data_IF_157388576096
#
_entry.id   IF_157388576096
#
_cell.length_a   1.000
_cell.length_b   1.000
_cell.length_c   1.000
_cell.angle_alpha   90.00
_cell.angle_beta   90.00
_cell.angle_gamma   90.00
#
_symmetry.space_group_name_H-M   'P 1'
#
loop_
_entity.id
_entity.type
_entity.pdbx_description
1 polymer ?
#
# COMPACT_ATOMS: atom_id res chain seq x y z
N UNK A 1 4.13 39.19 33.33
CA UNK A 1 4.49 38.09 32.57
C UNK A 1 6.38 37.94 31.95
N UNK A 2 6.98 37.20 31.91
CA UNK A 2 8.10 37.54 30.95
C UNK A 2 8.36 36.77 29.48
N UNK A 3 8.84 37.23 28.55
CA UNK A 3 9.05 36.73 26.99
C UNK A 3 9.86 37.81 26.65
N UNK A 4 10.68 36.91 25.51
CA UNK A 4 11.77 37.50 24.78
C UNK A 4 11.44 38.63 23.98
N UNK A 5 10.05 38.26 23.14
CA UNK A 5 9.38 38.95 22.37
C UNK A 5 8.97 40.41 22.19
N UNK A 6 9.03 41.41 21.37
CA UNK A 6 8.12 42.52 21.12
C UNK A 6 7.79 43.17 20.30
N UNK A 7 6.56 44.11 20.39
CA UNK A 7 5.67 44.44 19.43
C UNK A 7 7.00 45.05 18.27
N UNK A 8 6.34 44.49 17.21
CA UNK A 8 6.92 44.77 16.22
C UNK A 8 8.27 44.21 15.54
N UNK A 9 8.69 43.28 16.72
CA UNK A 9 9.35 42.01 16.40
C UNK A 9 9.40 41.19 15.25
N UNK A 10 10.38 40.99 14.27
CA UNK A 10 10.14 39.91 13.02
C UNK A 10 10.67 38.38 14.36
N UNK A 11 9.96 37.44 13.35
CA UNK A 11 9.79 36.37 14.25
C UNK A 11 9.70 35.13 12.73
N UNK A 12 9.94 33.69 13.23
CA UNK A 12 10.14 32.83 12.26
C UNK A 12 9.40 31.80 13.06
N UNK A 13 8.54 30.96 12.50
CA UNK A 13 8.41 29.18 12.88
C UNK A 13 7.95 28.54 12.04
N UNK A 14 9.28 27.98 11.17
CA UNK A 14 9.37 26.87 10.09
C UNK A 14 8.65 26.15 10.64
N UNK A 15 7.86 25.35 11.40
CA UNK A 15 6.70 24.07 11.55
C UNK A 15 5.48 24.50 11.10
N UNK A 16 5.29 25.34 11.43
CA UNK A 16 3.54 25.76 11.48
C UNK A 16 3.47 26.74 10.39
N UNK A 17 4.52 27.65 10.31
CA UNK A 17 4.55 28.38 9.05
C UNK A 17 6.11 28.60 8.30
N UNK A 18 6.40 27.49 7.18
CA UNK A 18 7.54 27.23 6.75
C UNK A 18 8.00 28.25 5.65
N UNK A 19 8.74 29.28 5.67
CA UNK A 19 9.63 30.45 4.82
C UNK A 19 8.43 31.97 4.70
N UNK A 20 7.84 31.64 5.78
CA UNK A 20 7.27 32.97 6.30
C UNK A 20 8.33 33.78 7.55
N UNK A 21 7.98 35.67 6.95
CA UNK A 21 8.35 36.30 8.13
C UNK A 21 6.68 36.49 8.88
N UNK A 22 7.34 36.52 10.31
CA UNK A 22 6.12 37.16 11.05
C UNK A 22 6.50 38.31 11.75
N UNK A 23 6.00 38.72 11.95
CA UNK A 23 5.70 40.51 13.31
C UNK A 23 5.01 40.22 14.44
N UNK A 24 5.67 40.73 15.61
CA UNK A 24 4.63 40.22 16.65
C UNK A 24 3.95 41.75 16.90
N UNK A 25 2.65 40.93 16.23
CA UNK A 25 1.61 42.43 16.45
C UNK A 25 1.10 43.03 17.63
N UNK A 26 1.22 42.28 18.58
CA UNK A 26 0.48 42.37 20.40
C UNK A 26 1.09 41.72 21.06
N UNK A 27 1.56 41.83 22.33
CA UNK A 27 1.65 41.16 23.76
C UNK A 27 0.59 41.83 24.65
N UNK A 28 -0.21 40.72 24.88
CA UNK A 28 -1.28 40.96 26.23
C UNK A 28 -0.54 40.95 27.46
N UNK A 29 -1.06 42.26 28.11
CA UNK A 29 -1.03 42.13 29.55
C UNK A 29 -1.36 41.26 30.44
N UNK A 30 -2.43 40.85 29.98
CA UNK A 30 -2.94 39.31 31.17
C UNK A 30 -2.16 38.67 31.45
N UNK A 31 -2.38 38.64 33.05
CA UNK A 31 -1.25 37.47 33.82
C UNK A 31 -1.63 36.02 33.41
N UNK A 32 -3.20 36.22 33.40
CA UNK A 32 -3.85 34.67 33.06
C UNK A 32 -3.74 33.97 31.85
N UNK A 33 -3.45 35.27 30.89
CA UNK A 33 -3.26 34.94 28.92
C UNK A 33 -2.74 33.61 28.75
N UNK A 34 -3.03 32.50 28.40
CA UNK A 34 -1.86 31.61 28.43
C UNK A 34 -1.15 31.62 26.63
N UNK A 35 -1.77 32.64 26.33
CA UNK A 35 -1.33 32.70 24.06
C UNK A 35 -0.91 34.23 24.08
N UNK A 36 -0.14 34.86 25.43
CA UNK A 36 -0.30 36.52 24.87
C UNK A 36 0.44 36.97 24.07
N UNK A 37 1.47 36.10 23.39
CA UNK A 37 1.94 37.01 21.85
C UNK A 37 1.38 36.43 20.73
N UNK A 38 0.81 37.77 20.23
CA UNK A 38 0.17 37.65 19.19
C UNK A 38 1.03 38.07 17.78
N UNK A 39 0.82 36.97 16.68
CA UNK A 39 1.88 37.30 15.35
C UNK A 39 1.07 37.07 14.11
N UNK A 40 1.59 37.81 13.27
CA UNK A 40 0.85 38.06 11.71
C UNK A 40 1.91 37.63 10.52
N UNK A 41 1.98 36.39 10.16
CA UNK A 41 2.47 35.89 9.47
C UNK A 41 2.46 36.43 8.30
N UNK A 42 3.26 36.58 7.21
CA UNK A 42 3.01 36.92 5.24
C UNK A 42 2.04 35.67 4.70
N UNK A 43 1.19 36.80 3.88
CA UNK A 43 0.41 35.38 3.21
C UNK A 43 -0.50 35.02 4.31
N UNK A 44 -1.00 35.22 5.32
CA UNK A 44 -1.70 34.58 5.79
C UNK A 44 -2.75 35.04 6.33
N UNK A 45 -3.84 34.22 6.85
CA UNK A 45 -5.41 35.09 7.12
C UNK A 45 -5.37 35.51 8.07
N UNK A 46 -4.93 36.13 8.99
CA UNK A 46 -5.26 36.68 10.27
C UNK A 46 -3.71 36.60 11.33
N UNK A 47 -4.21 36.13 12.71
CA UNK A 47 -3.17 36.04 13.59
C UNK A 47 -2.79 35.18 14.24
N UNK A 48 -1.82 34.45 14.38
CA UNK A 48 -1.70 33.40 15.72
C UNK A 48 -1.26 33.86 17.19
N UNK A 49 -1.31 32.91 18.17
CA UNK A 49 -0.83 33.28 19.66
C UNK A 49 -0.40 32.36 19.69
N UNK A 50 0.74 32.88 20.38
CA UNK A 50 1.87 32.03 20.98
C UNK A 50 1.99 31.97 22.69
N UNK A 51 1.99 31.00 23.49
CA UNK A 51 2.94 31.08 24.80
C UNK A 51 3.66 32.19 24.37
N UNK A 52 4.20 32.67 26.09
CA UNK A 52 4.97 33.71 26.07
C UNK A 52 6.52 33.44 25.61
N UNK A 53 7.09 31.92 26.06
CA UNK A 53 8.26 31.19 25.25
C UNK A 53 8.22 30.99 23.86
N UNK A 54 7.26 31.14 23.51
CA UNK A 54 7.05 30.66 21.43
C UNK A 54 6.87 29.82 21.00
N UNK A 55 5.47 29.04 22.11
CA UNK A 55 5.21 27.78 21.39
C UNK A 55 3.75 28.19 20.96
N UNK A 56 2.91 26.98 20.00
CA UNK A 56 1.86 27.52 19.09
C UNK A 56 1.02 26.81 19.77
N UNK A 57 1.39 25.53 20.75
CA UNK A 57 0.12 25.28 21.55
C UNK A 57 0.89 24.55 22.95
N UNK A 58 0.52 24.83 24.17
CA UNK A 58 1.04 24.43 25.61
C UNK A 58 1.97 23.28 25.83
N UNK A 59 1.28 21.94 24.69
CA UNK A 59 1.98 20.98 24.54
C UNK A 59 3.16 20.44 23.74
N UNK A 60 3.44 21.53 23.17
CA UNK A 60 4.14 21.37 21.78
C UNK A 60 5.31 22.10 22.48
N UNK A 61 6.92 21.91 21.43
CA UNK A 61 7.90 22.80 21.98
C UNK A 61 7.90 24.14 21.42
N UNK A 62 9.01 24.82 21.67
CA UNK A 62 8.93 26.28 21.50
C UNK A 62 9.43 26.21 20.00
N UNK A 63 8.80 26.68 18.85
CA UNK A 63 9.15 27.51 17.73
C UNK A 63 9.09 28.75 17.27
N UNK A 64 8.90 29.23 17.83
CA UNK A 64 8.69 31.02 17.45
C UNK A 64 10.58 31.69 17.74
N UNK A 65 10.40 31.71 16.75
CA UNK A 65 12.09 32.05 16.90
C UNK A 65 12.38 33.29 16.12
N UNK A 66 13.33 34.10 16.49
CA UNK A 66 13.41 35.77 16.19
C UNK A 66 14.52 35.64 15.07
N UNK A 67 15.33 34.57 14.60
CA UNK A 67 15.74 34.15 13.71
C UNK A 67 15.41 33.54 12.74
N UNK A 68 15.66 33.34 11.62
CA UNK A 68 15.64 32.38 10.49
C UNK A 68 16.31 31.37 11.02
N UNK A 69 15.78 29.75 10.86
CA UNK A 69 16.09 28.25 11.28
C UNK A 69 15.77 27.30 10.14
N UNK A 70 16.21 26.38 9.82
CA UNK A 70 15.84 25.18 9.15
C UNK A 70 15.28 23.85 10.12
N UNK A 71 14.15 23.07 10.07
CA UNK A 71 13.79 22.09 10.38
C UNK A 71 14.51 21.02 9.34
N UNK A 72 14.98 19.70 10.54
CA UNK A 72 15.59 18.61 10.00
C UNK A 72 14.63 17.42 10.24
N UNK A 73 13.82 16.82 9.20
CA UNK A 73 12.87 15.64 10.27
C UNK A 73 13.64 14.46 9.63
N UNK A 74 14.42 13.88 10.13
CA UNK A 74 14.72 12.82 10.41
C UNK A 74 14.49 11.54 10.73
N UNK A 75 14.22 10.80 10.13
CA UNK A 75 13.25 9.73 9.92
C UNK A 75 11.87 10.12 10.10
N UNK A 76 11.39 11.13 9.62
CA UNK A 76 9.98 11.29 9.70
C UNK A 76 9.44 10.31 8.43
N UNK A 77 8.44 9.60 8.39
CA UNK A 77 7.35 9.13 7.54
C UNK A 77 5.88 9.04 7.58
N UNK A 78 5.28 9.16 6.77
CA UNK A 78 3.90 9.45 6.84
C UNK A 78 3.47 8.70 5.53
N UNK A 79 3.30 6.86 5.88
CA UNK A 79 2.83 6.56 4.74
C UNK A 79 1.64 5.38 5.31
N UNK A 80 0.47 5.51 4.18
CA UNK A 80 -0.67 4.84 4.31
C UNK A 80 -0.03 3.36 4.44
N UNK A 81 -0.93 2.59 5.42
CA UNK A 81 -0.72 1.09 5.46
C UNK A 81 -0.91 0.78 3.61
N UNK A 82 -0.38 -0.95 4.43
CA UNK A 82 -0.83 -1.48 2.68
C UNK A 82 -1.90 -1.96 2.61
N UNK A 83 -2.28 -1.63 1.23
CA UNK A 83 -3.79 -2.35 1.05
C UNK A 83 -3.78 -3.66 1.35
N UNK A 84 -4.67 -4.33 2.35
CA UNK A 84 -5.11 -5.40 2.11
C UNK A 84 -5.78 -5.97 1.75
N UNK A 85 -6.28 -7.74 1.54
CA UNK A 85 -7.17 -8.20 0.83
C UNK A 85 -8.49 -7.64 1.31
N UNK A 86 -8.63 -7.71 2.20
CA UNK A 86 -10.09 -7.20 2.57
C UNK A 86 -10.46 -5.64 2.62
N UNK A 87 -9.60 -4.75 2.74
CA UNK A 87 -10.22 -3.64 2.07
C UNK A 87 -10.12 -3.59 0.89
N UNK A 88 -9.04 -4.55 0.32
CA UNK A 88 -9.59 -4.23 -1.61
C UNK A 88 -11.05 -5.31 -2.08
N UNK A 89 -11.05 -5.99 -1.55
CA UNK A 89 -12.81 -7.13 -1.73
C UNK A 89 -13.57 -6.06 -1.14
N UNK A 90 -13.50 -5.46 0.05
CA UNK A 90 -14.83 -4.78 0.93
C UNK A 90 -15.08 -3.17 -0.35
N UNK A 91 -13.30 -2.40 -0.89
CA UNK A 91 -14.05 -1.67 -2.09
C UNK A 91 -14.78 -1.93 -3.20
N UNK A 92 -14.41 -3.34 -3.56
CA UNK A 92 -14.16 -4.05 -5.06
C UNK A 92 -16.41 -4.76 -4.79
N UNK A 93 -16.72 -5.04 -3.21
CA UNK A 93 -17.99 -4.69 -3.38
C UNK A 93 -19.33 -4.42 -4.00
N UNK A 94 -18.53 -3.16 -3.07
CA UNK A 94 -19.43 -2.06 -3.70
C UNK A 94 -19.54 -1.45 -5.40
N UNK A 95 -18.76 -2.37 -5.58
CA UNK A 95 -18.18 -1.85 -7.90
C UNK A 95 -19.30 -3.07 -8.15
N UNK A 96 -20.33 -3.06 -8.33
CA UNK A 96 -21.52 -4.31 -8.67
C UNK A 96 -21.13 -3.89 -10.13
N UNK A 97 -20.55 -3.26 -11.24
CA UNK A 97 -20.35 -3.04 -12.22
C UNK A 97 -19.19 -3.95 -12.80
N UNK A 98 -18.10 -4.30 -11.74
CA UNK A 98 -17.24 -4.57 -12.07
C UNK A 98 -16.67 -6.44 -11.83
N UNK A 99 -17.66 -7.07 -10.69
CA UNK A 99 -17.47 -8.17 -10.13
C UNK A 99 -18.89 -8.71 -10.37
N UNK A 100 -18.47 -10.07 -10.02
CA UNK A 100 -19.89 -11.43 -10.12
C UNK A 100 -19.62 -11.92 -8.94
N UNK A 101 -20.93 -12.31 -8.27
CA UNK A 101 -20.43 -13.56 -7.18
C UNK A 101 -21.13 -14.44 -7.25
N UNK A 102 -20.13 -15.55 -7.03
CA UNK A 102 -20.56 -17.03 -6.96
C UNK A 102 -20.73 -17.70 -6.09
N UNK A 103 -22.12 -18.52 -5.88
CA UNK A 103 -22.50 -19.10 -4.60
C UNK A 103 -21.35 -20.16 -4.42
N UNK A 104 -20.41 -20.84 -4.11
CA UNK A 104 -20.12 -21.85 -3.69
C UNK A 104 -20.50 -22.18 -2.37
N UNK A 105 -21.29 -23.38 -2.26
CA UNK A 105 -21.88 -24.40 -1.13
C UNK A 105 -22.48 -23.46 -0.55
N UNK A 106 -23.37 -22.51 -0.60
CA UNK A 106 -24.09 -21.22 0.13
C UNK A 106 -22.98 -20.10 0.43
N UNK A 107 -21.31 -20.30 0.42
CA UNK A 107 -20.65 -18.82 0.72
C UNK A 107 -21.11 -18.18 -0.45
N UNK A 108 -20.94 -16.62 -0.63
CA UNK A 108 -21.18 -16.00 -1.65
C UNK A 108 -19.18 -15.38 -1.93
N UNK A 109 -18.73 -15.66 -3.07
CA UNK A 109 -17.09 -15.60 -3.38
C UNK A 109 -17.74 -14.62 -3.98
N UNK A 110 -16.20 -13.54 -3.90
CA UNK A 110 -16.29 -12.22 -4.76
C UNK A 110 -15.17 -12.75 -6.05
N UNK A 111 -15.94 -12.86 -7.44
CA UNK A 111 -14.94 -13.22 -8.17
C UNK A 111 -14.99 -11.44 -9.51
N UNK A 112 -13.16 -11.42 -9.64
CA UNK A 112 -13.83 -10.44 -10.81
C UNK A 112 -14.57 -10.64 -12.19
N UNK A 113 -15.49 -10.10 -12.84
CA UNK A 113 -15.92 -9.73 -13.86
C UNK A 113 -15.35 -10.35 -15.12
N UNK A 114 -14.18 -10.36 -14.90
CA UNK A 114 -12.56 -10.58 -16.15
C UNK A 114 -12.80 -11.92 -16.58
N UNK A 115 -12.57 -12.77 -15.94
CA UNK A 115 -12.70 -14.36 -15.33
C UNK A 115 -13.68 -14.78 -14.91
N UNK A 116 -14.33 -16.31 -15.60
CA UNK A 116 -15.52 -16.87 -14.81
C UNK A 116 -15.26 -17.18 -13.39
N UNK A 117 -16.07 -17.49 -12.65
CA UNK A 117 -15.62 -18.42 -11.72
C UNK A 117 -15.68 -20.05 -11.82
N UNK A 118 -15.79 -20.24 -12.96
CA UNK A 118 -15.60 -21.77 -13.26
C UNK A 118 -13.78 -21.57 -13.35
N UNK A 119 -13.44 -20.89 -14.04
CA UNK A 119 -11.64 -20.87 -14.34
C UNK A 119 -10.99 -20.62 -13.01
N UNK A 120 -11.28 -20.23 -11.92
CA UNK A 120 -10.80 -20.61 -10.89
C UNK A 120 -10.94 -21.57 -9.88
N UNK A 121 -12.15 -22.19 -10.31
CA UNK A 121 -12.43 -23.82 -9.91
C UNK A 121 -11.22 -24.51 -10.46
N UNK A 122 -11.31 -24.41 -11.97
CA UNK A 122 -10.26 -25.46 -12.93
C UNK A 122 -9.18 -25.19 -12.56
N UNK A 123 -8.41 -23.63 -12.15
CA UNK A 123 -7.16 -24.17 -11.71
C UNK A 123 -6.54 -24.65 -10.23
N UNK A 124 -7.96 -24.46 -9.21
CA UNK A 124 -7.89 -25.34 -8.04
C UNK A 124 -7.67 -26.57 -8.19
N UNK A 125 -8.36 -27.40 -9.19
CA UNK A 125 -8.40 -28.57 -9.27
C UNK A 125 -7.27 -29.05 -10.64
N UNK A 126 -6.67 -28.40 -11.11
CA UNK A 126 -5.54 -28.63 -11.86
C UNK A 126 -4.15 -28.54 -10.79
N UNK A 127 -3.99 -27.82 -9.90
CA UNK A 127 -3.20 -27.49 -8.69
C UNK A 127 -3.46 -28.29 -7.74
N UNK A 128 -4.05 -29.46 -7.91
CA UNK A 128 -4.41 -30.21 -6.81
C UNK A 128 -3.72 -31.74 -7.11
N UNK A 129 -4.28 -31.40 -8.75
CA UNK A 129 -3.95 -32.59 -9.28
C UNK A 129 -3.02 -33.15 -9.94
N UNK A 130 -2.15 -31.97 -9.80
CA UNK A 130 -0.67 -31.58 -10.71
C UNK A 130 0.35 -31.95 -8.93
N UNK A 131 -0.35 -31.74 -7.76
CA UNK A 131 0.32 -32.54 -6.33
C UNK A 131 0.51 -33.54 -6.74
N UNK A 132 -0.81 -33.98 -6.71
CA UNK A 132 -0.94 -35.52 -6.80
C UNK A 132 -0.03 -36.38 -8.26
N UNK A 133 0.35 -35.94 -8.93
CA UNK A 133 0.87 -36.37 -9.84
C UNK A 133 2.38 -36.21 -9.97
N UNK A 134 2.68 -35.43 -8.81
CA UNK A 134 3.97 -34.97 -8.95
C UNK A 134 4.60 -35.92 -7.30
N UNK A 135 3.73 -36.62 -6.92
CA UNK A 135 3.58 -37.45 -5.06
C UNK A 135 4.79 -36.56 -4.03
N UNK A 136 4.13 -35.05 -3.91
CA UNK A 136 4.43 -34.78 -3.65
C UNK A 136 6.09 -33.79 -3.64
N UNK A 137 6.64 -33.96 -4.35
CA UNK A 137 7.61 -33.11 -5.05
C UNK A 137 6.98 -31.85 -5.22
N UNK A 138 7.97 -30.75 -5.17
CA UNK A 138 7.63 -29.15 -4.87
C UNK A 138 9.14 -28.80 -6.16
N UNK A 139 8.81 -27.64 -6.78
CA UNK A 139 9.79 -27.22 -7.32
C UNK A 139 10.52 -26.31 -6.38
N UNK A 140 11.85 -26.52 -6.35
CA UNK A 140 12.91 -25.52 -5.70
C UNK A 140 13.38 -24.72 -6.91
N UNK A 141 12.92 -23.05 -7.16
CA UNK A 141 13.38 -22.34 -8.21
C UNK A 141 14.25 -21.76 -7.95
N UNK A 142 15.05 -21.82 -6.68
CA UNK A 142 16.62 -21.40 -6.31
C UNK A 142 17.42 -22.26 -6.70
N UNK A 143 17.34 -23.81 -7.03
CA UNK A 143 18.34 -24.42 -8.31
C UNK A 143 18.28 -24.56 -9.23
N UNK A 144 19.65 -24.82 -10.21
CA UNK A 144 19.63 -24.79 -11.69
C UNK A 144 19.45 -25.95 -12.19
N UNK A 145 18.65 -27.00 -11.52
CA UNK A 145 17.85 -27.71 -11.88
C UNK A 145 16.27 -28.01 -12.83
N UNK A 146 16.16 -28.52 -14.03
CA UNK A 146 15.09 -28.49 -14.81
C UNK A 146 13.79 -28.88 -14.13
N UNK A 147 12.65 -27.96 -14.38
CA UNK A 147 11.65 -28.64 -14.41
C UNK A 147 10.95 -28.14 -15.53
N UNK A 148 9.82 -29.16 -15.66
CA UNK A 148 8.59 -29.45 -16.86
C UNK A 148 7.60 -28.59 -16.42
N UNK A 149 7.12 -27.66 -17.32
CA UNK A 149 6.00 -26.62 -17.23
C UNK A 149 5.02 -26.73 -17.99
N UNK A 150 3.91 -26.79 -17.62
CA UNK A 150 2.96 -26.48 -18.46
C UNK A 150 2.43 -24.59 -18.36
N UNK A 151 2.32 -24.05 -19.39
CA UNK A 151 2.05 -22.53 -19.58
C UNK A 151 1.42 -22.35 -21.00
N UNK A 152 0.64 -21.12 -21.08
CA UNK A 152 0.26 -20.96 -22.47
C UNK A 152 0.95 -19.92 -23.14
N UNK A 153 1.36 -20.17 -24.09
CA UNK A 153 1.77 -19.47 -25.01
C UNK A 153 0.79 -18.88 -26.27
N UNK A 154 0.84 -17.99 -26.73
CA UNK A 154 -0.10 -17.41 -27.76
C UNK A 154 -0.98 -17.98 -27.98
N UNK A 155 -2.03 -18.17 -26.52
CA UNK A 155 -2.89 -18.93 -26.44
C UNK A 155 -2.98 -20.13 -26.56
N UNK A 156 -1.91 -21.20 -26.69
CA UNK A 156 -1.59 -22.71 -26.69
C UNK A 156 -1.29 -23.09 -25.64
N UNK A 157 -1.70 -24.45 -25.04
CA UNK A 157 -1.03 -24.98 -24.34
C UNK A 157 0.06 -25.22 -24.36
N UNK A 158 1.18 -25.19 -24.03
CA UNK A 158 2.81 -25.62 -24.58
C UNK A 158 3.59 -26.07 -22.92
N UNK A 159 4.14 -27.34 -23.34
CA UNK A 159 4.89 -28.18 -22.27
C UNK A 159 6.56 -27.35 -22.68
N UNK A 160 7.01 -26.75 -21.73
CA UNK A 160 8.90 -26.24 -21.40
C UNK A 160 9.54 -26.77 -20.67
N UNK A 161 10.18 -26.45 -20.30
CA UNK A 161 11.39 -26.86 -19.92
C UNK A 161 12.13 -25.50 -18.92
N UNK A 162 11.89 -25.10 -17.95
CA UNK A 162 12.53 -23.76 -17.05
C UNK A 162 13.34 -23.96 -15.87
N UNK A 163 14.58 -23.26 -15.62
CA UNK A 163 15.11 -23.52 -14.80
C UNK A 163 14.74 -22.79 -12.94
N UNK A 164 14.52 -21.42 -13.68
CA UNK A 164 14.64 -20.14 -12.61
C UNK A 164 13.51 -19.73 -12.14
N UNK A 165 12.29 -19.86 -13.30
CA UNK A 165 11.22 -19.38 -13.70
C UNK A 165 9.89 -19.78 -12.88
N UNK A 166 9.32 -19.40 -11.97
CA UNK A 166 8.43 -20.38 -11.68
C UNK A 166 6.83 -20.38 -12.48
N UNK A 167 6.67 -21.65 -12.63
CA UNK A 167 5.33 -21.97 -12.93
C UNK A 167 4.15 -22.74 -12.07
N UNK A 168 3.04 -22.00 -12.30
CA UNK A 168 2.00 -22.38 -11.19
C UNK A 168 1.70 -24.66 -11.41
N UNK A 169 1.63 -24.51 -12.72
CA UNK A 169 2.20 -26.12 -13.47
C UNK A 169 3.26 -26.61 -13.91
N UNK A 170 4.17 -27.07 -12.45
CA UNK A 170 5.44 -27.49 -12.63
C UNK A 170 5.45 -28.54 -11.99
N UNK A 171 6.25 -29.58 -12.82
CA UNK A 171 6.50 -31.24 -12.86
C UNK A 171 8.13 -31.65 -12.48
N UNK A 172 8.46 -32.70 -11.59
CA UNK A 172 9.38 -33.54 -11.83
C UNK A 172 9.98 -33.62 -12.67
N UNK A 173 9.52 -34.75 -13.95
CA UNK A 173 9.80 -35.01 -14.84
C UNK A 173 8.91 -34.43 -16.42
N UNK A 174 9.40 -34.81 -17.45
CA UNK A 174 8.57 -34.84 -18.76
C UNK A 174 7.66 -35.58 -18.63
N UNK A 175 7.47 -36.90 -18.27
CA UNK A 175 6.34 -37.95 -17.99
C UNK A 175 4.97 -37.55 -17.44
N UNK A 176 5.59 -37.12 -16.20
CA UNK A 176 4.57 -36.93 -15.25
C UNK A 176 3.78 -35.48 -16.05
N UNK A 177 4.40 -34.32 -16.64
CA UNK A 177 4.00 -33.23 -17.53
C UNK A 177 3.25 -33.52 -18.48
N UNK A 178 3.72 -34.94 -19.21
CA UNK A 178 2.99 -34.94 -20.56
C UNK A 178 1.71 -36.09 -20.07
N UNK A 179 1.87 -37.01 -19.19
CA UNK A 179 0.81 -37.41 -18.89
C UNK A 179 -0.56 -36.80 -18.55
N UNK A 180 -0.08 -35.16 -17.51
CA UNK A 180 -1.08 -34.18 -17.06
C UNK A 180 -1.24 -33.38 -18.06
N UNK A 181 -0.67 -33.23 -19.47
CA UNK A 181 -1.39 -32.24 -20.38
C UNK A 181 -1.96 -33.22 -20.80
N UNK A 182 -2.15 -34.60 -21.38
CA UNK A 182 -2.90 -35.23 -21.72
C UNK A 182 -4.43 -35.44 -21.21
N UNK A 183 -3.92 -36.14 -20.03
CA UNK A 183 -5.08 -36.71 -19.23
C UNK A 183 -6.23 -35.48 -18.75
N UNK A 184 -5.33 -33.65 -18.37
CA UNK A 184 -6.34 -32.79 -18.35
C UNK A 184 -6.78 -32.15 -19.00
N UNK A 185 -6.13 -32.24 -20.16
CA UNK A 185 -6.47 -31.32 -21.67
C UNK A 185 -7.98 -30.21 -21.26
N UNK A 186 -9.17 -30.88 -20.76
CA UNK A 186 -10.74 -30.44 -20.99
C UNK A 186 -10.36 -29.03 -19.43
N UNK A 187 -9.58 -30.10 -18.76
CA UNK A 187 -9.82 -28.73 -17.35
C UNK A 187 -8.44 -27.12 -17.98
N UNK A 188 -7.73 -27.88 -18.08
CA UNK A 188 -6.40 -27.10 -19.19
C UNK A 188 -7.41 -25.91 -19.57
N UNK A 189 -7.91 -26.21 -20.44
CA UNK A 189 -7.87 -24.80 -21.83
C UNK A 189 -9.74 -24.47 -20.95
N UNK A 190 -9.92 -24.78 -20.00
CA UNK A 190 -10.71 -24.17 -18.88
C UNK A 190 -10.07 -23.29 -18.13
N UNK A 191 -9.23 -23.37 -17.74
CA UNK A 191 -7.95 -23.01 -16.88
C UNK A 191 -7.07 -21.87 -17.26
N UNK A 192 -7.41 -22.37 -18.79
CA UNK A 192 -6.08 -21.20 -19.76
C UNK A 192 -6.15 -19.90 -19.35
N UNK A 193 -7.35 -19.08 -19.02
CA UNK A 193 -7.07 -17.56 -19.13
C UNK A 193 -6.50 -16.93 -17.50
N UNK A 194 -6.02 -18.03 -16.66
CA UNK A 194 -5.07 -17.40 -15.45
C UNK A 194 -3.62 -18.83 -15.54
N UNK A 195 -3.57 -19.40 -16.50
CA UNK A 195 -2.35 -20.00 -16.69
C UNK A 195 -1.34 -19.54 -17.63
#
# INVERSE_FOLDING_TARGET
MKTVFKEGMEVYDQLNFPNKKGVIVEISNEENDPYPVEVSFENEAGRNNYTPDGRFSKKHIPTLSTKPYEIVLEGFEQKAPPLTFEKAEKKLKYDRDKYAYFNLEGINILYPKSVSPEVFEALRQLVILRDYYNEGWQPDWEDDKNKFCISVEKEKLCLELWLNTSRVLAFKSHEIAYNFLEEQKELLEKAKPLL
#
